data_IF_227230957102
#
_entry.id   IF_227230957102
#
_cell.length_a   1.000
_cell.length_b   1.000
_cell.length_c   1.000
_cell.angle_alpha   90.00
_cell.angle_beta   90.00
_cell.angle_gamma   90.00
#
_symmetry.space_group_name_H-M   'P 1'
#
loop_
_entity.id
_entity.type
_entity.pdbx_description
1 polymer ?
#
# COMPACT_ATOMS: atom_id res chain seq x y z
N UNK A 1 -31.48 -17.40 -46.13
CA UNK A 1 -30.83 -16.13 -45.85
C UNK A 1 -29.81 -15.95 -47.24
N UNK A 2 -29.61 -14.74 -47.70
CA UNK A 2 -28.25 -14.73 -48.89
C UNK A 2 -27.07 -14.89 -48.22
N UNK A 3 -25.89 -15.17 -48.71
CA UNK A 3 -24.48 -15.37 -48.32
C UNK A 3 -23.99 -14.10 -47.88
N UNK A 4 -24.29 -13.24 -48.35
CA UNK A 4 -23.78 -11.73 -48.23
C UNK A 4 -24.33 -11.15 -46.27
N UNK A 5 -25.36 -11.76 -46.38
CA UNK A 5 -25.44 -11.55 -44.71
C UNK A 5 -24.97 -11.99 -43.57
N UNK A 6 -24.74 -13.45 -44.10
CA UNK A 6 -23.87 -13.70 -43.11
C UNK A 6 -22.44 -13.56 -43.10
N UNK A 7 -21.49 -13.22 -44.22
CA UNK A 7 -20.56 -12.56 -44.22
C UNK A 7 -20.94 -10.98 -43.49
N UNK A 8 -21.61 -10.03 -43.46
CA UNK A 8 -21.86 -9.00 -43.19
C UNK A 8 -22.36 -9.47 -41.47
N UNK A 9 -22.73 -10.56 -40.92
CA UNK A 9 -23.03 -10.95 -39.33
C UNK A 9 -21.53 -11.34 -39.03
N UNK A 10 -20.53 -12.02 -39.81
CA UNK A 10 -19.56 -12.89 -39.08
C UNK A 10 -18.14 -11.35 -38.90
N UNK A 11 -18.66 -9.99 -40.29
CA UNK A 11 -17.83 -9.10 -39.76
C UNK A 11 -18.26 -8.42 -38.78
N UNK A 12 -19.63 -7.94 -38.52
CA UNK A 12 -19.75 -7.55 -37.09
C UNK A 12 -19.53 -8.33 -35.59
N UNK A 13 -19.94 -9.40 -35.45
CA UNK A 13 -19.32 -10.23 -34.72
C UNK A 13 -17.53 -10.04 -34.36
N UNK A 14 -17.21 -9.96 -35.64
CA UNK A 14 -15.63 -9.85 -35.49
C UNK A 14 -15.47 -8.46 -34.80
N UNK A 15 -15.91 -7.08 -35.18
CA UNK A 15 -15.41 -5.93 -34.54
C UNK A 15 -15.79 -5.95 -33.61
N UNK A 16 -16.94 -6.87 -33.43
CA UNK A 16 -17.75 -6.29 -31.66
C UNK A 16 -16.61 -7.38 -30.85
N UNK A 17 -16.31 -7.90 -31.24
CA UNK A 17 -15.08 -9.37 -29.73
C UNK A 17 -13.93 -8.22 -29.80
N UNK A 18 -13.10 -7.70 -31.02
CA UNK A 18 -11.95 -6.76 -30.73
C UNK A 18 -12.87 -5.59 -30.07
N UNK A 19 -13.64 -5.09 -30.01
CA UNK A 19 -14.05 -3.62 -29.41
C UNK A 19 -14.11 -4.35 -27.66
N UNK A 20 -14.78 -5.30 -27.60
CA UNK A 20 -14.72 -5.83 -26.06
C UNK A 20 -13.54 -6.21 -25.68
N UNK A 21 -12.36 -6.80 -26.04
CA UNK A 21 -11.35 -6.97 -25.88
C UNK A 21 -10.49 -5.97 -25.46
N UNK A 22 -10.80 -4.66 -26.56
CA UNK A 22 -9.71 -3.60 -26.25
C UNK A 22 -10.32 -2.74 -25.21
N UNK A 23 -11.68 -2.80 -24.91
CA UNK A 23 -12.05 -2.19 -23.48
C UNK A 23 -11.75 -3.00 -22.29
N UNK A 24 -11.48 -4.34 -22.53
CA UNK A 24 -11.23 -5.14 -21.53
C UNK A 24 -9.55 -4.57 -20.78
N UNK A 25 -9.11 -4.60 -22.30
CA UNK A 25 -7.22 -3.89 -22.02
C UNK A 25 -7.14 -2.69 -21.84
N UNK A 26 -8.15 -1.86 -21.87
CA UNK A 26 -8.13 -0.42 -21.54
C UNK A 26 -8.30 -0.70 -19.97
N UNK A 27 -9.60 -1.24 -19.77
CA UNK A 27 -10.20 -1.17 -18.29
C UNK A 27 -8.71 -1.47 -17.41
N UNK A 28 -8.18 -2.67 -17.69
CA UNK A 28 -6.73 -3.59 -17.06
C UNK A 28 -5.66 -2.79 -16.63
N UNK A 29 -5.46 -2.07 -17.65
CA UNK A 29 -4.58 -0.76 -17.64
C UNK A 29 -4.69 0.44 -16.91
N UNK A 30 -5.93 0.54 -17.25
CA UNK A 30 -6.42 1.94 -16.16
C UNK A 30 -6.09 1.52 -14.73
N UNK A 31 -7.00 0.19 -14.40
CA UNK A 31 -6.48 -0.17 -12.68
C UNK A 31 -5.07 -0.61 -12.35
N UNK A 32 -4.48 -0.89 -13.10
CA UNK A 32 -3.27 -1.36 -13.12
C UNK A 32 -2.49 -0.26 -12.82
N UNK A 33 -2.65 1.14 -13.58
CA UNK A 33 -1.86 2.07 -13.54
C UNK A 33 -2.30 2.94 -12.22
N UNK A 34 -4.25 3.08 -11.85
CA UNK A 34 -4.37 3.72 -10.57
C UNK A 34 -3.82 2.86 -9.21
N UNK A 35 -3.56 1.27 -9.25
CA UNK A 35 -2.79 0.64 -8.06
C UNK A 35 -1.40 0.52 -8.48
N UNK A 36 -0.75 1.04 -8.97
CA UNK A 36 0.96 1.52 -9.26
C UNK A 36 0.76 2.87 -8.70
N UNK A 37 0.01 4.22 -9.41
CA UNK A 37 -0.01 5.37 -8.67
C UNK A 37 -0.08 5.51 -7.11
N UNK A 38 -1.20 4.33 -6.83
CA UNK A 38 -1.38 4.36 -5.14
C UNK A 38 -0.07 3.94 -4.69
N UNK A 39 0.73 2.66 -4.74
CA UNK A 39 1.70 2.18 -4.29
C UNK A 39 2.81 3.80 -4.66
N UNK A 40 2.97 4.04 -6.11
CA UNK A 40 4.02 4.81 -6.15
C UNK A 40 4.40 5.85 -5.21
N UNK A 41 3.31 6.80 -4.58
CA UNK A 41 3.25 7.86 -3.88
C UNK A 41 3.80 7.66 -2.06
N UNK A 42 5.09 7.82 -2.25
CA UNK A 42 5.76 8.21 -1.12
C UNK A 42 6.49 9.45 -0.46
N UNK A 43 5.67 10.20 0.28
CA UNK A 43 6.14 11.85 1.03
C UNK A 43 5.66 11.68 2.41
N UNK A 44 6.52 11.54 2.98
CA UNK A 44 6.86 11.81 4.22
C UNK A 44 6.84 13.30 4.55
N UNK A 45 6.62 14.11 5.12
CA UNK A 45 6.81 15.50 4.98
C UNK A 45 7.86 15.55 6.26
N UNK A 46 8.23 14.23 7.38
CA UNK A 46 8.79 14.41 8.60
C UNK A 46 9.93 13.35 8.34
N UNK A 47 11.30 13.56 8.23
CA UNK A 47 12.34 12.43 8.45
C UNK A 47 12.26 11.67 9.73
N UNK A 48 12.29 10.45 9.44
CA UNK A 48 12.45 9.62 11.15
C UNK A 48 12.97 8.49 11.10
N UNK A 49 13.15 7.45 11.77
CA UNK A 49 14.31 6.38 12.02
C UNK A 49 12.81 5.48 12.41
N UNK A 50 12.33 4.44 11.97
CA UNK A 50 11.53 3.71 12.74
C UNK A 50 12.47 2.13 12.85
N UNK A 51 12.64 1.54 13.94
CA UNK A 51 12.66 0.03 14.10
C UNK A 51 11.91 -0.94 14.84
N UNK A 52 11.29 -1.78 14.30
CA UNK A 52 10.57 -2.50 15.38
C UNK A 52 9.96 -3.91 14.70
N UNK A 53 9.33 -4.37 15.66
CA UNK A 53 8.64 -5.90 14.96
C UNK A 53 7.18 -5.75 14.72
N UNK A 54 6.56 -5.83 13.54
CA UNK A 54 5.24 -5.97 13.07
C UNK A 54 4.89 -6.84 14.02
N UNK A 55 3.72 -6.61 14.74
CA UNK A 55 2.65 -7.53 15.88
C UNK A 55 1.32 -7.97 15.56
N UNK A 56 1.11 -7.05 14.02
CA UNK A 56 -0.24 -7.41 13.91
C UNK A 56 -0.69 -6.30 12.33
N UNK A 57 -1.39 -7.16 11.26
CA UNK A 57 -1.66 -6.65 9.93
C UNK A 57 -3.18 -6.38 10.17
N UNK A 58 -4.05 -5.33 9.81
CA UNK A 58 -5.61 -5.25 9.39
C UNK A 58 -5.19 -4.80 7.81
N UNK A 59 -6.39 -5.56 7.53
CA UNK A 59 -6.51 -5.33 5.60
C UNK A 59 -7.41 -4.21 5.49
N UNK A 60 -7.00 -2.97 4.74
CA UNK A 60 -7.50 -1.91 4.78
C UNK A 60 -7.91 -1.84 3.25
N UNK A 61 -7.62 -2.37 2.34
CA UNK A 61 -7.78 -2.39 1.01
C UNK A 61 -7.21 -3.50 0.48
N UNK A 62 -8.78 -4.40 -0.33
CA UNK A 62 -8.52 -5.59 -1.35
C UNK A 62 -7.98 -4.94 -2.68
N UNK A 63 -7.07 -5.32 -3.06
CA UNK A 63 -6.97 -4.97 -4.29
C UNK A 63 -8.00 -6.15 -5.72
N UNK A 64 -7.40 -7.19 -4.83
CA UNK A 64 -7.78 -8.60 -5.59
C UNK A 64 -6.66 -9.20 -6.07
N UNK A 65 -6.70 -10.54 -6.23
CA UNK A 65 -6.09 -11.63 -6.55
C UNK A 65 -4.42 -11.36 -6.97
N UNK A 66 -4.40 -10.62 -7.62
CA UNK A 66 -2.95 -10.45 -8.64
C UNK A 66 -2.24 -8.58 -7.84
N UNK A 67 -3.23 -8.58 -7.23
CA UNK A 67 -2.64 -7.05 -6.49
C UNK A 67 -2.03 -7.25 -5.22
N UNK A 68 -1.03 -6.00 -5.12
CA UNK A 68 -0.68 -6.29 -3.55
C UNK A 68 -1.65 -5.46 -2.09
N UNK A 69 -2.12 -6.20 -1.82
CA UNK A 69 -3.42 -5.37 -0.74
C UNK A 69 -2.93 -4.53 -0.23
N UNK A 70 -3.53 -3.45 0.44
CA UNK A 70 -2.75 -2.19 1.31
C UNK A 70 -3.32 -2.82 2.93
N UNK A 71 -2.12 -3.23 4.04
CA UNK A 71 -2.34 -3.20 5.36
C UNK A 71 -2.37 -2.07 6.47
N UNK A 72 -2.69 -2.24 7.44
CA UNK A 72 -2.43 -1.30 8.32
C UNK A 72 -1.56 -2.50 9.36
N UNK A 73 -0.75 -2.10 9.40
CA UNK A 73 0.49 -2.56 10.07
C UNK A 73 0.95 -2.00 11.30
N UNK A 74 0.36 -2.76 12.27
CA UNK A 74 1.23 -2.50 13.75
C UNK A 74 2.41 -2.93 14.48
N UNK A 75 2.99 -2.21 14.48
CA UNK A 75 4.61 -2.16 14.94
C UNK A 75 5.06 -2.06 16.35
N UNK A 76 5.09 -3.16 16.91
CA UNK A 76 5.96 -2.67 18.22
C UNK A 76 7.30 -2.31 17.97
N UNK A 77 7.29 -0.99 18.67
CA UNK A 77 9.11 -0.10 18.46
C UNK A 77 9.64 -0.38 19.31
N UNK A 78 11.13 -0.66 18.64
CA UNK A 78 12.45 -1.23 18.98
C UNK A 78 13.23 0.44 19.79
N UNK A 79 13.13 1.48 18.53
CA UNK A 79 13.35 2.65 18.68
C UNK A 79 13.07 3.57 17.53
N UNK A 80 13.02 4.68 17.89
CA UNK A 80 12.46 5.78 17.17
C UNK A 80 13.12 7.09 17.31
N UNK A 81 13.64 7.60 16.36
CA UNK A 81 14.31 9.07 16.31
C UNK A 81 13.29 9.84 15.06
N UNK A 82 12.79 10.77 15.75
CA UNK A 82 12.24 11.83 14.50
C UNK A 82 13.32 13.03 14.31
N UNK A 83 13.61 13.71 13.07
CA UNK A 83 14.54 14.43 12.63
C UNK A 83 13.39 15.37 12.21
N UNK A 84 13.25 16.50 13.39
CA UNK A 84 12.22 17.22 13.70
C UNK A 84 12.34 18.29 12.39
N UNK A 85 11.34 18.79 11.76
CA UNK A 85 11.17 19.90 10.44
C UNK A 85 10.09 20.67 11.70
N UNK A 86 9.84 21.54 11.46
CA UNK A 86 8.09 22.26 11.87
C UNK A 86 7.03 21.43 11.34
N UNK A 87 6.46 20.70 12.16
CA UNK A 87 5.00 19.98 11.30
C UNK A 87 4.03 20.95 10.80
N UNK A 88 3.33 21.13 9.29
CA UNK A 88 2.52 21.92 9.32
C UNK A 88 0.63 20.75 9.60
N UNK A 89 -0.14 21.34 9.92
CA UNK A 89 -1.54 20.57 9.75
C UNK A 89 -2.37 20.28 8.78
N UNK A 90 -1.38 20.61 7.66
CA UNK A 90 -1.67 20.26 6.06
C UNK A 90 -0.95 19.59 5.34
N UNK A 91 0.17 18.95 6.63
CA UNK A 91 0.99 17.64 5.80
C UNK A 91 0.10 16.40 5.55
N UNK A 92 0.90 15.48 5.00
CA UNK A 92 0.21 14.14 4.48
C UNK A 92 1.42 13.05 5.17
N UNK A 93 0.56 12.02 6.25
CA UNK A 93 1.20 11.56 6.82
C UNK A 93 1.39 9.87 6.32
N UNK A 94 2.66 9.00 6.24
CA UNK A 94 2.61 7.76 6.37
C UNK A 94 2.18 6.96 7.36
N UNK A 95 1.75 7.65 8.65
CA UNK A 95 1.66 7.01 10.12
C UNK A 95 1.52 7.34 10.91
N UNK A 96 1.32 7.12 12.20
CA UNK A 96 1.33 7.38 13.51
C UNK A 96 2.02 6.56 14.09
N UNK A 97 2.74 7.43 15.74
CA UNK A 97 3.38 6.67 16.62
C UNK A 97 3.01 7.10 18.05
N UNK A 98 1.92 5.94 18.77
CA UNK A 98 1.97 6.15 20.22
C UNK A 98 2.93 6.08 20.94
N UNK A 99 3.62 7.08 21.83
CA UNK A 99 4.87 7.36 22.46
C UNK A 99 4.69 6.05 23.60
N UNK A 100 3.51 6.12 24.53
CA UNK A 100 3.34 5.63 25.68
C UNK A 100 3.45 3.78 25.27
N UNK A 101 2.67 3.69 24.15
CA UNK A 101 2.50 2.35 24.43
C UNK A 101 3.96 1.97 23.34
N UNK A 102 4.41 2.18 23.17
CA UNK A 102 5.86 2.34 21.56
C UNK A 102 5.16 1.47 20.79
N UNK A 103 4.59 1.89 19.83
CA UNK A 103 3.32 1.17 18.83
C UNK A 103 3.22 2.29 18.00
N UNK A 104 3.72 1.43 16.90
CA UNK A 104 3.72 2.72 15.15
C UNK A 104 2.23 1.89 14.23
N UNK A 105 1.84 2.63 13.65
CA UNK A 105 0.72 2.65 12.75
C UNK A 105 1.49 2.71 11.42
N UNK A 106 1.62 1.82 10.81
CA UNK A 106 1.70 2.27 8.84
C UNK A 106 1.34 1.50 7.76
N UNK A 107 0.62 2.32 6.71
CA UNK A 107 -0.18 1.88 5.85
C UNK A 107 1.13 1.25 5.18
N UNK A 108 0.97 -0.18 4.67
CA UNK A 108 1.83 -0.57 3.74
C UNK A 108 1.46 -1.92 3.19
N UNK A 109 1.72 -2.18 2.11
CA UNK A 109 2.02 -3.72 1.70
C UNK A 109 2.57 -4.79 2.62
N UNK A 110 2.26 -5.89 2.97
CA UNK A 110 3.29 -6.95 3.47
C UNK A 110 2.59 -8.02 2.86
N UNK A 111 4.31 -8.83 2.76
CA UNK A 111 4.42 -10.29 1.48
C UNK A 111 5.23 -10.51 1.98
N UNK A 112 5.18 -12.19 2.27
CA UNK A 112 6.23 -13.32 2.46
C UNK A 112 7.47 -12.95 0.65
N UNK A 113 8.84 -12.21 0.89
CA UNK A 113 9.64 -12.60 0.11
C UNK A 113 10.07 -13.62 -1.00
N UNK A 114 10.09 -15.16 -0.07
CA UNK A 114 10.10 -16.49 0.07
C UNK A 114 9.06 -16.73 -1.04
N UNK A 115 7.59 -16.65 -0.75
CA UNK A 115 6.52 -17.07 -1.48
C UNK A 115 5.89 -16.02 -2.23
N UNK A 116 6.17 -14.57 -2.34
CA UNK A 116 5.19 -13.85 -2.96
C UNK A 116 3.72 -13.56 -2.25
N UNK A 117 3.48 -14.48 -1.35
CA UNK A 117 2.15 -13.96 -0.77
C UNK A 117 1.53 -13.63 0.77
N UNK A 118 0.76 -13.20 1.13
CA UNK A 118 0.35 -12.17 2.26
C UNK A 118 0.88 -13.47 3.19
N UNK A 119 1.16 -12.62 4.18
CA UNK A 119 1.60 -13.39 5.54
C UNK A 119 0.25 -14.30 5.71
N UNK A 120 0.14 -15.93 6.65
CA UNK A 120 -1.04 -15.93 7.25
C UNK A 120 -1.37 -15.67 8.48
N UNK A 121 -2.38 -15.82 8.94
CA UNK A 121 -2.40 -15.00 10.47
C UNK A 121 -1.83 -15.59 11.71
N UNK A 122 -1.23 -16.94 11.44
CA UNK A 122 -0.75 -17.71 12.64
C UNK A 122 1.10 -17.86 12.22
N UNK A 123 1.50 -17.03 11.11
CA UNK A 123 2.70 -16.75 10.33
C UNK A 123 3.60 -15.78 11.34
N UNK A 124 4.84 -15.70 11.83
CA UNK A 124 5.20 -14.98 12.55
C UNK A 124 5.65 -13.58 11.39
N UNK A 125 4.98 -12.76 11.92
CA UNK A 125 5.42 -11.25 11.22
C UNK A 125 7.14 -10.79 10.96
N UNK A 126 7.35 -9.87 9.98
CA UNK A 126 8.42 -9.69 9.55
C UNK A 126 9.03 -8.46 10.93
N UNK A 127 10.03 -8.23 11.20
CA UNK A 127 10.87 -6.77 11.79
C UNK A 127 11.01 -6.37 10.72
N UNK A 128 10.90 -4.66 10.85
CA UNK A 128 10.47 -3.61 9.33
C UNK A 128 11.59 -2.36 10.76
N UNK A 129 12.59 -2.15 9.46
CA UNK A 129 13.12 -0.40 9.80
C UNK A 129 12.32 0.48 8.47
N UNK A 130 12.36 1.09 8.89
CA UNK A 130 11.87 2.31 7.89
C UNK A 130 12.68 3.70 8.70
N UNK A 131 13.27 4.08 7.08
CA UNK A 131 14.19 5.58 7.21
C UNK A 131 13.81 6.05 6.02
N UNK A 132 13.23 7.25 6.34
CA UNK A 132 13.17 8.33 5.67
C UNK A 132 14.06 9.65 4.99
N UNK A 133 15.31 9.42 5.40
CA UNK A 133 16.29 10.52 5.33
C UNK A 133 17.18 10.05 4.21
N UNK A 134 16.53 8.88 3.27
CA UNK A 134 17.25 8.44 2.58
C UNK A 134 15.96 8.49 0.99
N UNK A 135 16.64 8.63 -0.05
CA UNK A 135 15.99 9.58 -1.33
C UNK A 135 14.87 8.32 -1.34
N UNK A 136 14.91 6.58 -0.96
CA UNK A 136 13.88 5.46 -1.41
C UNK A 136 13.02 5.81 -0.38
N UNK A 137 12.61 6.15 0.58
CA UNK A 137 12.29 6.58 1.86
C UNK A 137 10.80 5.26 1.72
N UNK A 138 11.85 3.74 2.20
CA UNK A 138 11.17 2.38 1.84
C UNK A 138 10.91 1.87 3.47
N UNK A 139 10.37 0.84 3.28
CA UNK A 139 10.19 0.05 4.54
C UNK A 139 10.93 -1.51 4.19
N UNK A 140 12.26 -1.39 5.10
CA UNK A 140 13.13 -2.79 4.76
C UNK A 140 12.24 -4.20 5.53
N UNK A 141 12.06 -4.86 5.07
CA UNK A 141 11.38 -6.34 6.00
C UNK A 141 12.73 -6.78 5.87
N UNK A 142 12.35 -7.82 7.20
CA UNK A 142 13.58 -8.83 7.82
C UNK A 142 13.73 -9.79 7.31
N UNK A 143 12.97 -10.22 5.93
CA UNK A 143 12.52 -11.11 5.09
C UNK A 143 13.37 -10.92 3.67
N UNK A 144 14.01 -9.70 3.71
CA UNK A 144 14.78 -9.01 2.15
C UNK A 144 13.65 -8.18 1.75
N UNK A 145 12.03 -8.12 1.91
CA UNK A 145 11.91 -6.92 1.04
C UNK A 145 11.81 -6.05 1.44
N UNK A 146 11.58 -5.07 -0.03
CA UNK A 146 11.61 -3.38 -0.17
C UNK A 146 10.37 -3.08 -0.12
N UNK A 147 9.33 -2.58 0.37
CA UNK A 147 8.32 -1.47 -0.03
C UNK A 147 8.11 -0.23 0.26
N UNK A 148 7.55 0.62 -0.50
CA UNK A 148 7.56 1.78 0.16
C UNK A 148 5.87 2.03 0.85
N UNK A 149 5.82 2.63 1.63
CA UNK A 149 4.73 3.30 2.36
C UNK A 149 3.10 3.87 1.75
N UNK A 150 2.47 3.63 1.89
CA UNK A 150 1.06 4.39 1.24
C UNK A 150 1.06 5.88 2.39
N UNK A 151 0.71 6.67 1.41
CA UNK A 151 0.17 7.85 2.07
C UNK A 151 -1.27 8.14 2.50
N UNK A 152 -1.58 7.85 3.39
CA UNK A 152 -3.29 8.23 3.81
C UNK A 152 -3.58 9.75 4.03
N UNK A 153 -4.60 9.91 2.99
CA UNK A 153 -5.07 11.68 2.91
C UNK A 153 -6.75 11.44 4.37
N UNK A 154 -6.50 10.59 4.24
CA UNK A 154 -7.65 10.14 5.32
C UNK A 154 -7.21 10.30 6.78
N UNK A 155 -7.42 11.05 7.52
CA UNK A 155 -7.25 11.32 9.15
C UNK A 155 -8.57 9.71 9.83
N UNK A 156 -9.08 9.40 8.70
CA UNK A 156 -10.15 8.41 9.46
C UNK A 156 -9.05 6.96 9.62
N UNK A 157 -8.25 6.67 8.97
CA UNK A 157 -7.88 5.47 8.78
C UNK A 157 -6.82 4.94 10.29
N UNK A 158 -6.56 6.28 10.46
CA UNK A 158 -5.74 6.47 11.80
C UNK A 158 -6.72 6.65 13.52
N UNK A 159 -7.70 7.36 12.99
CA UNK A 159 -9.07 7.73 14.10
C UNK A 159 -8.91 6.60 15.39
N UNK A 160 -9.21 5.42 15.03
CA UNK A 160 -9.27 4.71 16.39
C UNK A 160 -7.61 4.21 16.98
N UNK A 161 -6.43 4.53 16.30
CA UNK A 161 -5.25 4.44 17.20
C UNK A 161 -4.59 5.95 17.62
N UNK A 162 -5.33 6.88 17.25
CA UNK A 162 -4.89 8.42 17.98
C UNK A 162 -5.76 8.29 19.35
N UNK A 163 -4.44 8.99 20.47
CA UNK A 163 -4.66 9.25 21.59
C UNK A 163 -3.57 10.64 21.87
N UNK A 164 -4.03 11.01 22.80
CA UNK A 164 -3.08 12.31 23.71
C UNK A 164 -1.16 12.00 23.79
N UNK A 165 -0.83 10.82 23.40
CA UNK A 165 0.23 10.71 23.12
C UNK A 165 0.84 10.03 21.56
N UNK A 166 0.08 10.63 21.06
CA UNK A 166 0.41 10.13 19.52
C UNK A 166 0.77 11.16 18.88
N UNK A 167 2.29 10.54 18.14
CA UNK A 167 3.15 11.83 17.26
C UNK A 167 2.55 10.81 15.39
N UNK A 168 2.03 12.38 14.69
CA UNK A 168 1.92 11.84 13.25
C UNK A 168 3.29 12.25 12.54
N UNK A 169 3.33 11.19 11.59
CA UNK A 169 4.63 11.63 10.75
C UNK A 169 4.41 11.16 9.55
#
# INVERSE_FOLDING_TARGET
>A
MKKSHIIFALIAFSLAGILMFTLSIANLRKTNKQINDIFDTYYSHVDYILKGQVISKKLLYDYGSHYKDAYILTVQVDSMEIMKNELSDDERFFGIYDSELKRAYIISPIYSYRTFQPYGDNEELPRISVLTSTRDRTVKFSDGLELGMIISDSKDVFNEFENENTIHF
#
